data_IF_937081444090
#
_entry.id   IF_937081444090
#
_cell.length_a   1.000
_cell.length_b   1.000
_cell.length_c   1.000
_cell.angle_alpha   90.00
_cell.angle_beta   90.00
_cell.angle_gamma   90.00
#
_symmetry.space_group_name_H-M   'P 1'
#
loop_
_entity.id
_entity.type
_entity.pdbx_description
1 polymer ?
#
# COMPACT_ATOMS: atom_id res chain seq x y z
N UNK A 1 20.99 17.21 33.88
CA UNK A 1 20.49 17.28 32.26
C UNK A 1 19.24 16.96 31.81
N UNK A 2 18.15 16.87 31.50
CA UNK A 2 17.13 16.29 30.87
C UNK A 2 17.74 15.70 29.52
N UNK A 3 17.90 14.37 29.28
CA UNK A 3 18.00 14.06 28.06
C UNK A 3 16.60 13.99 27.27
N UNK A 4 16.34 15.31 26.25
CA UNK A 4 15.30 14.96 25.93
C UNK A 4 15.00 13.95 24.59
N UNK A 5 14.96 12.79 24.59
CA UNK A 5 15.01 12.14 23.35
C UNK A 5 13.11 12.58 22.46
N UNK A 6 13.66 13.37 21.44
CA UNK A 6 12.61 13.49 21.11
C UNK A 6 12.22 12.40 20.07
N UNK A 7 11.34 12.31 20.44
CA UNK A 7 10.01 11.70 19.79
C UNK A 7 9.70 11.71 18.34
N UNK A 8 10.07 10.85 17.57
CA UNK A 8 9.78 11.30 15.97
C UNK A 8 8.52 11.94 15.61
N UNK A 9 8.62 12.31 14.08
CA UNK A 9 7.18 12.83 14.08
C UNK A 9 5.68 11.83 13.39
N UNK A 10 6.70 10.55 13.23
CA UNK A 10 5.89 9.61 12.64
C UNK A 10 5.57 8.84 13.88
N UNK A 11 6.32 8.71 15.18
CA UNK A 11 6.00 7.91 16.30
C UNK A 11 4.70 9.20 17.20
N UNK A 12 4.72 10.88 16.99
CA UNK A 12 3.96 10.95 17.74
C UNK A 12 2.10 11.29 16.38
N UNK A 13 2.55 10.66 15.31
CA UNK A 13 1.20 10.35 14.43
C UNK A 13 0.57 9.27 14.91
N UNK A 14 1.55 7.71 14.77
CA UNK A 14 0.71 6.78 15.01
C UNK A 14 -0.24 6.97 16.79
N UNK A 15 0.99 7.75 17.31
CA UNK A 15 0.04 7.73 18.99
C UNK A 15 -1.41 8.64 18.70
N UNK A 16 -1.04 9.37 18.22
CA UNK A 16 -2.37 10.53 18.00
C UNK A 16 -3.42 10.01 17.31
N UNK A 17 -3.05 9.14 16.39
CA UNK A 17 -4.04 8.17 15.65
C UNK A 17 -4.58 7.05 16.09
N UNK A 18 -3.61 5.70 16.86
CA UNK A 18 -4.36 5.19 17.46
C UNK A 18 -5.07 5.66 19.01
N UNK A 19 -4.94 6.98 19.72
CA UNK A 19 -5.65 7.60 20.55
C UNK A 19 -6.84 7.96 20.47
N UNK A 20 -7.30 7.66 18.63
CA UNK A 20 -8.87 8.46 18.51
C UNK A 20 -9.48 7.06 19.05
N UNK A 21 -8.95 5.79 18.78
CA UNK A 21 -9.74 4.68 19.10
C UNK A 21 -11.24 4.97 17.61
N UNK A 22 -10.25 5.10 16.52
CA UNK A 22 -11.12 5.05 15.15
C UNK A 22 -10.11 3.72 14.38
N UNK A 23 -11.43 3.07 14.00
CA UNK A 23 -11.11 1.70 13.30
C UNK A 23 -11.65 1.60 12.12
N UNK A 24 -10.72 1.29 11.20
CA UNK A 24 -10.78 1.50 9.43
C UNK A 24 -10.34 0.21 9.07
N UNK A 25 -11.28 -1.01 8.65
CA UNK A 25 -10.96 -2.13 8.77
C UNK A 25 -11.34 -2.59 6.95
N UNK A 26 -11.78 -1.57 6.59
CA UNK A 26 -12.20 -1.83 5.15
C UNK A 26 -11.04 -1.49 4.17
N UNK A 27 -10.93 -2.66 3.41
CA UNK A 27 -9.58 -2.25 2.22
C UNK A 27 -10.61 -2.14 1.19
N UNK A 28 -9.38 -2.34 -0.12
CA UNK A 28 -9.76 -2.33 -1.45
C UNK A 28 -10.59 -3.77 -1.62
N UNK A 29 -11.43 -3.58 -2.93
CA UNK A 29 -11.97 -4.66 -3.47
C UNK A 29 -12.71 -5.72 -2.49
N UNK A 30 -13.50 -4.56 -1.33
CA UNK A 30 -14.32 -5.53 -0.10
C UNK A 30 -14.05 -5.91 0.76
N UNK A 31 -12.79 -7.02 0.53
CA UNK A 31 -11.59 -7.07 1.47
C UNK A 31 -11.38 -6.22 3.12
N UNK A 32 -11.54 -6.86 4.19
CA UNK A 32 -11.14 -6.44 5.49
C UNK A 32 -9.92 -6.93 6.37
N UNK A 33 -9.38 -5.91 6.97
CA UNK A 33 -8.83 -6.22 8.71
C UNK A 33 -9.13 -7.97 9.12
N UNK A 34 -8.90 -8.15 9.54
CA UNK A 34 -9.45 -9.47 10.38
C UNK A 34 -10.12 -10.50 9.90
N UNK A 35 -10.38 -10.46 8.27
CA UNK A 35 -10.76 -11.66 7.23
C UNK A 35 -9.33 -12.66 7.70
N UNK A 36 -10.32 -14.20 7.29
CA UNK A 36 -9.38 -15.42 7.23
C UNK A 36 -9.16 -15.19 5.54
N UNK A 37 -7.67 -15.73 5.48
CA UNK A 37 -7.51 -16.35 4.50
C UNK A 37 -8.01 -16.74 2.96
N UNK A 38 -9.06 -17.64 3.68
CA UNK A 38 -9.71 -18.22 2.91
C UNK A 38 -10.99 -17.47 2.49
N UNK A 39 -11.31 -16.25 3.29
CA UNK A 39 -12.41 -15.04 2.75
C UNK A 39 -11.79 -14.34 1.90
N UNK A 40 -10.56 -13.98 1.83
CA UNK A 40 -9.65 -13.10 1.13
C UNK A 40 -9.40 -13.92 -0.92
N UNK A 41 -9.71 -15.68 -0.34
CA UNK A 41 -9.61 -16.54 -1.23
C UNK A 41 -10.73 -16.46 -2.21
N UNK A 42 -11.42 -16.09 -1.46
CA UNK A 42 -12.99 -16.38 -2.10
C UNK A 42 -13.48 -15.05 -2.46
N UNK A 43 -12.97 -13.95 -2.40
CA UNK A 43 -13.05 -12.79 -2.53
C UNK A 43 -12.42 -12.63 -3.86
N UNK A 44 -11.35 -13.50 -4.34
CA UNK A 44 -10.36 -13.00 -4.95
C UNK A 44 -10.97 -13.80 -6.18
N UNK A 45 -11.91 -15.41 -5.76
CA UNK A 45 -12.42 -16.00 -6.77
C UNK A 45 -13.62 -15.05 -7.15
N UNK A 46 -13.90 -14.99 -6.67
CA UNK A 46 -15.38 -14.00 -7.42
C UNK A 46 -15.42 -13.11 -8.00
N UNK A 47 -14.20 -11.91 -7.82
CA UNK A 47 -13.65 -10.65 -8.65
C UNK A 47 -12.88 -11.29 -9.97
N UNK A 48 -12.24 -12.80 -10.22
CA UNK A 48 -11.66 -13.40 -10.92
C UNK A 48 -13.06 -13.76 -11.82
N UNK A 49 -13.99 -14.28 -11.64
CA UNK A 49 -14.95 -14.17 -12.18
C UNK A 49 -15.75 -13.46 -12.94
N UNK A 50 -15.94 -12.40 -12.09
CA UNK A 50 -16.26 -11.05 -12.74
C UNK A 50 -15.57 -10.02 -13.65
N UNK A 51 -14.25 -10.59 -14.04
CA UNK A 51 -12.93 -10.61 -14.74
C UNK A 51 -12.63 -8.86 -14.41
N UNK A 52 -12.41 -8.62 -13.26
CA UNK A 52 -12.19 -7.24 -12.56
C UNK A 52 -10.78 -7.78 -12.34
N UNK A 53 -10.26 -8.50 -11.74
CA UNK A 53 -9.09 -9.32 -11.45
C UNK A 53 -8.47 -10.32 -12.26
N UNK A 54 -7.11 -10.71 -12.01
CA UNK A 54 -6.85 -12.27 -13.11
C UNK A 54 -5.46 -12.60 -11.70
N UNK A 55 -4.57 -13.86 -12.58
CA UNK A 55 -3.74 -14.49 -12.12
C UNK A 55 -2.37 -13.38 -12.07
N UNK A 56 -1.88 -13.04 -11.52
CA UNK A 56 -0.66 -12.41 -11.50
C UNK A 56 0.35 -13.22 -11.73
N UNK A 57 1.76 -12.28 -12.03
CA UNK A 57 3.12 -13.12 -11.99
C UNK A 57 3.49 -14.54 -11.28
N UNK A 58 4.02 -15.56 -11.66
CA UNK A 58 4.47 -16.64 -10.75
C UNK A 58 3.68 -17.47 -9.85
N UNK A 59 2.21 -16.99 -10.56
CA UNK A 59 1.16 -17.36 -9.17
C UNK A 59 1.40 -16.86 -7.65
N UNK A 60 1.91 -15.62 -7.48
CA UNK A 60 2.14 -14.86 -5.96
C UNK A 60 1.17 -14.45 -5.29
N UNK A 61 0.88 -13.73 -7.14
CA UNK A 61 -0.33 -12.09 -6.77
C UNK A 61 -0.99 -12.39 -7.63
N UNK A 62 -1.91 -11.46 -6.98
CA UNK A 62 -3.56 -10.98 -7.92
C UNK A 62 -2.95 -9.83 -8.73
N UNK A 63 -3.62 -10.27 -9.90
CA UNK A 63 -3.36 -8.60 -10.79
C UNK A 63 -4.31 -7.92 -10.59
N UNK A 64 -4.23 -7.04 -11.05
CA UNK A 64 -5.51 -5.41 -10.82
C UNK A 64 -4.60 -4.50 -12.00
N UNK A 65 -5.11 -4.15 -13.32
CA UNK A 65 -4.53 -3.10 -14.10
C UNK A 65 -5.55 -1.96 -14.21
N UNK A 66 -4.94 -1.09 -12.97
CA UNK A 66 -5.87 0.49 -13.08
C UNK A 66 -6.34 0.63 -14.17
N UNK A 67 -7.54 0.92 -14.18
CA UNK A 67 -8.46 1.70 -15.31
C UNK A 67 -7.88 3.48 -15.82
N UNK A 68 -7.78 3.26 -17.31
CA UNK A 68 -7.21 4.46 -17.84
C UNK A 68 -8.28 5.53 -17.72
N UNK A 69 -8.74 7.10 -17.15
CA UNK A 69 -9.65 7.29 -17.01
C UNK A 69 -9.08 8.59 -18.72
N UNK A 70 -11.09 8.87 -19.08
CA UNK A 70 -10.69 9.99 -19.96
C UNK A 70 -10.24 11.03 -19.91
N UNK A 71 -9.37 11.69 -20.33
CA UNK A 71 -8.67 13.01 -19.75
C UNK A 71 -7.74 12.64 -18.40
N UNK A 72 -6.87 11.21 -18.37
CA UNK A 72 -5.93 11.09 -17.85
C UNK A 72 -4.51 11.64 -18.67
N UNK A 73 -3.74 12.06 -17.90
CA UNK A 73 -2.54 12.41 -18.93
C UNK A 73 -1.49 10.74 -18.80
N UNK A 74 -2.27 10.08 -18.32
CA UNK A 74 -1.88 8.50 -17.92
C UNK A 74 -1.32 7.98 -19.44
N UNK A 75 -0.58 8.12 -20.59
CA UNK A 75 -0.01 7.38 -21.72
C UNK A 75 0.19 6.04 -21.52
N UNK A 76 0.30 5.30 -19.71
CA UNK A 76 0.82 4.48 -20.64
C UNK A 76 -0.24 3.09 -18.54
N UNK A 77 -0.41 2.62 -18.86
CA UNK A 77 -1.44 1.45 -17.78
C UNK A 77 -0.88 1.22 -16.84
N UNK A 78 -1.04 1.50 -15.64
CA UNK A 78 -0.25 0.76 -14.43
C UNK A 78 -0.94 -0.01 -14.15
N UNK A 79 -0.15 -1.42 -13.85
CA UNK A 79 -0.27 -2.88 -13.27
C UNK A 79 -0.87 -2.62 -11.76
N UNK A 80 -1.30 -2.87 -11.08
CA UNK A 80 -1.17 -3.14 -9.30
C UNK A 80 -1.33 -4.96 -9.14
N UNK A 81 -0.13 -5.24 -8.55
CA UNK A 81 -0.15 -7.01 -8.26
C UNK A 81 -0.63 -6.42 -6.09
N UNK A 82 -1.34 -7.25 -6.08
CA UNK A 82 -1.64 -7.47 -4.20
C UNK A 82 -1.69 -8.89 -3.75
N UNK A 83 -1.46 -8.56 -2.42
CA UNK A 83 -1.48 -9.70 -1.90
C UNK A 83 -2.13 -10.12 -0.22
N UNK A 84 -2.87 -10.35 0.65
CA UNK A 84 -3.13 -10.25 2.08
C UNK A 84 -1.99 -10.66 2.58
N UNK A 85 -1.67 -9.95 3.69
CA UNK A 85 -0.40 -10.72 5.23
C UNK A 85 -1.30 -11.27 6.05
N UNK A 86 -0.86 -12.34 6.53
CA UNK A 86 -1.88 -13.19 7.30
C UNK A 86 -1.07 -13.17 8.43
N UNK A 87 -1.55 -13.28 10.09
CA UNK A 87 -0.59 -13.91 11.06
C UNK A 87 -0.77 -15.51 10.69
N UNK A 88 -0.53 -15.90 12.10
CA UNK A 88 0.04 -17.29 12.30
C UNK A 88 -1.48 -17.82 12.21
N UNK A 89 -2.69 -17.47 12.57
CA UNK A 89 -3.76 -17.57 12.78
C UNK A 89 -4.78 -17.82 11.09
N UNK A 90 -3.55 -17.28 10.50
CA UNK A 90 -4.26 -17.05 8.91
C UNK A 90 -5.51 -16.02 9.10
N UNK A 91 -5.30 -14.61 9.77
CA UNK A 91 -6.24 -13.27 10.24
C UNK A 91 -5.63 -12.37 9.01
N UNK A 92 -5.93 -11.52 8.58
CA UNK A 92 -5.60 -10.45 7.50
C UNK A 92 -5.29 -9.89 8.56
N UNK A 93 -4.29 -9.06 8.72
CA UNK A 93 -3.52 -8.24 9.71
C UNK A 93 -2.97 -6.61 8.26
N UNK A 94 -2.47 -7.17 7.35
CA UNK A 94 -2.52 -6.35 5.92
C UNK A 94 -2.74 -7.04 5.23
N UNK A 95 -1.72 -5.64 3.55
CA UNK A 95 -2.12 -6.04 2.22
C UNK A 95 -0.95 -5.66 2.04
N UNK A 96 0.21 -6.36 1.04
CA UNK A 96 1.10 -5.78 0.62
C UNK A 96 0.80 -5.67 -1.11
N UNK A 97 1.13 -4.57 -1.91
CA UNK A 97 0.89 -3.89 -2.83
C UNK A 97 2.16 -3.94 -3.73
N UNK A 98 2.09 -3.33 -4.93
CA UNK A 98 3.26 -3.42 -5.55
C UNK A 98 2.64 -2.81 -7.29
N UNK A 99 3.47 -1.45 -7.31
CA UNK A 99 2.72 -0.91 -8.74
C UNK A 99 3.72 -0.74 -10.17
N UNK A 100 3.53 -0.83 -11.01
CA UNK A 100 4.39 -0.53 -12.27
C UNK A 100 3.83 -0.24 -13.34
N UNK A 101 4.66 0.82 -14.20
CA UNK A 101 3.82 1.12 -15.69
C UNK A 101 3.91 -0.35 -16.36
N UNK A 102 2.91 -0.89 -16.94
CA UNK A 102 3.46 -2.21 -18.22
C UNK A 102 3.81 -1.61 -19.30
N UNK A 103 4.23 -0.40 -19.77
CA UNK A 103 5.15 -0.14 -20.68
C UNK A 103 6.38 -0.05 -20.25
N UNK A 104 6.96 -0.42 -18.20
CA UNK A 104 8.42 0.12 -17.94
C UNK A 104 9.39 -0.34 -18.69
N UNK A 105 10.30 0.44 -19.07
CA UNK A 105 12.16 -0.20 -19.47
C UNK A 105 13.12 0.38 -18.77
N UNK A 106 14.23 -0.33 -18.84
CA UNK A 106 15.68 0.59 -18.14
C UNK A 106 15.80 1.87 -19.14
N UNK A 107 14.94 1.99 -20.17
CA UNK A 107 15.80 3.26 -21.13
C UNK A 107 14.19 4.30 -21.14
N UNK A 108 13.23 3.76 -20.47
CA UNK A 108 12.21 5.26 -20.34
C UNK A 108 12.10 5.12 -19.47
N UNK A 109 12.65 6.53 -18.80
CA UNK A 109 13.12 6.56 -17.57
C UNK A 109 11.94 7.69 -16.64
N UNK A 110 11.11 7.96 -17.75
CA UNK A 110 9.66 8.53 -17.28
C UNK A 110 8.42 7.80 -16.39
N UNK A 111 8.95 6.75 -17.09
CA UNK A 111 8.07 5.36 -16.05
C UNK A 111 8.95 4.70 -15.60
N UNK A 112 9.84 5.45 -14.81
CA UNK A 112 9.95 4.86 -13.31
C UNK A 112 9.40 4.91 -12.29
N UNK A 113 9.84 4.30 -11.37
CA UNK A 113 9.27 3.99 -9.85
C UNK A 113 9.07 5.25 -9.23
N UNK A 114 10.49 6.81 -9.44
CA UNK A 114 9.90 7.97 -8.81
C UNK A 114 9.18 8.64 -9.84
N UNK A 115 8.34 8.62 -10.82
CA UNK A 115 7.65 9.20 -11.52
C UNK A 115 6.05 8.04 -11.45
N UNK A 116 6.16 7.35 -10.70
CA UNK A 116 4.97 6.21 -10.32
C UNK A 116 4.39 6.38 -8.93
N UNK A 117 5.21 7.27 -7.66
CA UNK A 117 5.02 7.92 -6.51
C UNK A 117 3.98 8.43 -6.68
N UNK A 118 4.03 9.89 -7.29
CA UNK A 118 2.90 10.86 -6.84
C UNK A 118 1.70 10.54 -7.58
N UNK A 119 1.59 9.35 -8.40
CA UNK A 119 0.39 8.85 -8.93
C UNK A 119 -0.22 7.98 -7.97
N UNK A 120 0.64 6.85 -7.27
CA UNK A 120 0.26 6.03 -6.11
C UNK A 120 0.37 6.76 -5.39
N UNK A 121 0.82 7.78 -4.51
CA UNK A 121 0.05 8.54 -3.78
C UNK A 121 -1.70 8.77 -3.84
N UNK A 122 -1.70 9.67 -4.98
CA UNK A 122 -3.11 10.13 -5.18
C UNK A 122 -4.09 8.80 -5.18
N UNK A 123 -3.91 7.63 -5.88
CA UNK A 123 -4.45 6.93 -5.63
C UNK A 123 -4.81 6.35 -4.35
N UNK A 124 -4.43 6.20 -3.58
CA UNK A 124 -4.73 5.20 -2.69
C UNK A 124 -5.06 6.74 -1.27
N UNK A 125 -4.80 7.90 -1.49
CA UNK A 125 -5.66 9.05 -1.21
C UNK A 125 -7.07 8.99 -1.53
N UNK A 126 -7.24 8.73 -2.63
CA UNK A 126 -8.65 8.88 -3.35
C UNK A 126 -9.10 7.28 -3.16
N UNK A 127 -8.36 6.03 -2.43
CA UNK A 127 -8.97 4.98 -1.90
C UNK A 127 -9.55 5.32 -0.69
N UNK A 128 -8.44 5.38 -0.15
CA UNK A 128 -8.57 5.92 1.83
C UNK A 128 -8.48 7.09 1.74
N UNK A 129 -9.37 8.21 1.74
CA UNK A 129 -9.31 9.34 2.30
C UNK A 129 -9.02 9.64 3.54
N UNK A 130 -8.53 10.75 4.19
CA UNK A 130 -8.03 11.07 5.63
C UNK A 130 -6.78 12.09 5.62
N UNK A 131 -6.07 11.88 6.85
CA UNK A 131 -4.87 12.62 6.56
C UNK A 131 -3.77 12.46 5.55
N UNK A 132 -2.70 13.40 5.25
CA UNK A 132 -2.21 13.36 4.03
C UNK A 132 -0.49 12.26 4.43
N UNK A 133 -0.44 11.91 3.45
CA UNK A 133 1.65 11.40 3.69
C UNK A 133 2.52 12.06 4.26
N UNK A 134 2.76 11.67 5.29
CA UNK A 134 4.28 12.63 5.70
C UNK A 134 5.58 11.89 5.54
N UNK A 135 6.84 12.15 4.85
CA UNK A 135 8.12 11.80 4.39
C UNK A 135 8.62 11.36 5.95
N UNK A 136 9.10 9.92 6.18
CA UNK A 136 9.72 9.33 7.12
C UNK A 136 11.12 9.08 6.38
N UNK A 137 12.55 9.50 6.81
CA UNK A 137 13.70 9.17 7.01
C UNK A 137 13.65 7.46 7.68
N UNK A 138 14.44 6.18 7.00
CA UNK A 138 14.52 5.19 7.48
C UNK A 138 16.25 5.45 8.04
N UNK A 139 16.36 5.74 9.35
CA UNK A 139 17.81 5.96 9.77
C UNK A 139 18.71 5.35 9.31
N UNK A 140 18.57 3.73 9.17
CA UNK A 140 19.39 2.42 8.71
C UNK A 140 20.00 2.71 7.19
N UNK A 141 18.92 2.97 6.37
CA UNK A 141 19.41 3.10 4.89
C UNK A 141 19.46 4.46 4.53
N UNK A 142 18.99 5.03 4.90
CA UNK A 142 18.97 6.83 4.72
C UNK A 142 17.87 7.18 3.57
N UNK A 143 16.73 5.76 3.28
CA UNK A 143 15.67 5.99 2.52
C UNK A 143 14.83 6.52 3.18
N UNK A 144 13.69 7.58 2.03
CA UNK A 144 12.91 8.12 1.93
C UNK A 144 11.74 7.06 2.26
N UNK A 145 10.96 7.37 2.68
CA UNK A 145 9.19 6.20 2.68
C UNK A 145 8.56 7.84 2.87
N UNK A 146 7.17 6.80 2.60
CA UNK A 146 6.22 8.06 2.65
C UNK A 146 4.79 7.27 3.44
N UNK A 147 4.41 7.61 4.56
CA UNK A 147 4.06 7.40 5.60
C UNK A 147 2.45 7.90 6.14
N UNK A 148 1.19 7.34 5.64
CA UNK A 148 -0.17 7.84 6.30
C UNK A 148 -0.51 7.23 7.88
N UNK A 149 -1.67 7.70 8.32
CA UNK A 149 -1.87 6.71 9.28
C UNK A 149 -3.09 7.47 9.81
N UNK A 150 -4.55 6.73 9.44
CA UNK A 150 -5.92 6.79 10.20
C UNK A 150 -6.42 6.51 10.84
N UNK A 151 -6.77 6.53 12.16
CA UNK A 151 -6.66 5.63 13.23
C UNK A 151 -5.78 4.35 13.24
N UNK A 152 -6.51 3.17 13.25
CA UNK A 152 -5.73 1.79 13.04
C UNK A 152 -4.86 1.44 11.95
N UNK A 153 -5.29 2.13 10.81
CA UNK A 153 -4.75 2.05 9.13
C UNK A 153 -3.45 2.38 9.14
N UNK A 154 -2.29 1.74 8.90
CA UNK A 154 -1.21 2.33 8.48
C UNK A 154 -1.10 1.95 6.86
N UNK A 155 -0.29 2.91 5.92
CA UNK A 155 -0.14 2.92 4.66
C UNK A 155 1.35 3.80 4.36
N UNK A 156 2.01 2.56 3.82
CA UNK A 156 3.40 2.96 3.82
C UNK A 156 3.44 2.59 2.33
N UNK A 157 4.38 4.12 1.48
CA UNK A 157 4.70 4.02 0.26
C UNK A 157 6.55 3.98 0.62
N UNK A 158 6.72 3.17 -0.17
CA UNK A 158 8.59 2.98 -0.57
C UNK A 158 8.89 2.61 -2.16
N UNK A 159 9.88 3.10 -3.03
CA UNK A 159 10.43 2.60 -4.20
C UNK A 159 11.25 1.58 -3.92
N UNK A 160 10.86 0.58 -4.82
CA UNK A 160 11.89 -0.69 -4.40
C UNK A 160 13.15 -0.78 -5.24
N UNK A 161 14.29 -0.73 -4.49
CA UNK A 161 15.63 0.11 -4.65
C UNK A 161 16.20 -0.95 -5.66
N UNK A 162 15.39 -2.34 -6.57
CA UNK A 162 16.38 -2.90 -7.25
C UNK A 162 15.35 -2.54 -8.41
N UNK A 163 16.06 -1.80 -9.57
CA UNK A 163 15.60 -1.60 -11.36
C UNK A 163 14.83 -0.19 -11.14
N UNK A 164 14.27 0.30 -10.24
CA UNK A 164 13.58 1.61 -10.50
C UNK A 164 12.08 1.23 -10.62
N UNK A 165 11.41 0.03 -11.34
CA UNK A 165 10.36 -0.80 -11.82
C UNK A 165 9.13 -0.09 -10.23
N UNK A 166 9.20 -0.99 -9.27
CA UNK A 166 7.93 -1.39 -8.79
C UNK A 166 7.96 -0.01 -7.49
N UNK A 167 6.96 0.24 -7.28
CA UNK A 167 6.39 1.22 -6.28
C UNK A 167 5.72 0.14 -5.44
N UNK A 168 6.19 -0.36 -3.88
CA UNK A 168 5.76 -1.44 -3.21
C UNK A 168 4.91 -0.08 -2.18
N UNK A 169 3.79 -0.61 -1.83
CA UNK A 169 2.49 -0.05 -0.95
C UNK A 169 2.17 -1.25 0.13
N UNK A 170 2.46 -1.37 1.61
CA UNK A 170 2.14 -1.94 2.62
C UNK A 170 0.87 -1.13 3.06
N UNK A 171 -0.21 -1.64 3.26
CA UNK A 171 -1.24 -1.27 4.68
C UNK A 171 -1.57 -2.36 5.22
N UNK A 172 -1.51 -1.66 6.47
CA UNK A 172 -1.38 -2.39 8.03
C UNK A 172 -2.53 -1.91 8.98
N UNK A 173 -3.11 -3.21 9.71
CA UNK A 173 -3.44 -2.46 10.92
C UNK A 173 -2.67 -2.57 11.89
N UNK A 174 -2.52 -1.06 12.57
CA UNK A 174 -1.48 -1.18 14.25
C UNK A 174 -1.61 -2.16 15.29
N UNK A 175 -2.81 -2.48 15.10
CA UNK A 175 -3.30 -3.12 16.46
C UNK A 175 -2.53 -4.39 16.62
N UNK A 176 -2.28 -5.17 15.28
CA UNK A 176 -1.58 -6.69 15.18
C UNK A 176 -0.03 -5.97 15.25
N UNK A 177 0.38 -5.12 14.90
CA UNK A 177 1.75 -4.78 15.01
C UNK A 177 2.24 -4.03 16.30
N UNK A 178 1.94 -3.55 16.88
CA UNK A 178 1.99 -2.63 17.79
C UNK A 178 1.67 -2.93 19.32
N UNK A 179 1.50 -4.75 19.20
CA UNK A 179 1.13 -5.97 20.38
C UNK A 179 2.77 -6.13 20.57
#
# INVERSE_FOLDING_TARGET
MLVSCSESEYSKLVKTEMAKNIVNDSLLFGMKFGETRQDFYDQCWKLNNDGIIMQGPSNEYVQFDLPVKEGDSLQYPIRMLFYGIFDEEKIMTGMDFRFYYIAWSLWNKSLHADKLIPVVKDTLLSWYPGNDFIPVTIKKNKKEIFVKVDGNRRIIIEPLDRGNKDVNVRIDDLRYILD
#
